data_IF_516914514569
#
_entry.id   IF_516914514569
#
_cell.length_a   1.000
_cell.length_b   1.000
_cell.length_c   1.000
_cell.angle_alpha   90.00
_cell.angle_beta   90.00
_cell.angle_gamma   90.00
#
_symmetry.space_group_name_H-M   'P 1'
#
loop_
_entity.id
_entity.type
_entity.pdbx_description
1 polymer ?
#
# COMPACT_ATOMS: atom_id res chain seq x y z
N UNK A 1 -14.57 -18.36 17.06
CA UNK A 1 -14.55 -19.06 15.86
C UNK A 1 -13.71 -19.20 15.25
N UNK A 2 -13.30 -20.23 14.22
CA UNK A 2 -11.81 -20.39 13.69
C UNK A 2 -12.19 -19.62 12.95
N UNK A 3 -10.82 -18.73 12.04
CA UNK A 3 -11.19 -18.48 10.53
C UNK A 3 -10.34 -19.04 9.61
N UNK A 4 -10.86 -19.52 8.45
CA UNK A 4 -10.77 -20.17 7.40
C UNK A 4 -8.99 -20.10 6.99
N UNK A 5 -8.39 -21.53 6.36
CA UNK A 5 -7.15 -20.61 5.33
C UNK A 5 -6.79 -19.56 4.97
N UNK A 6 -7.60 -19.45 4.29
CA UNK A 6 -7.83 -18.49 3.30
C UNK A 6 -7.87 -17.00 4.16
N UNK A 7 -8.81 -16.77 4.82
CA UNK A 7 -9.11 -15.89 5.74
C UNK A 7 -7.59 -15.61 6.53
N UNK A 8 -7.33 -16.38 7.36
CA UNK A 8 -6.21 -16.35 7.97
C UNK A 8 -4.98 -15.54 7.27
N UNK A 9 -4.92 -15.92 5.59
CA UNK A 9 -3.73 -15.74 4.82
C UNK A 9 -4.15 -14.30 4.90
N UNK A 10 -5.27 -13.71 4.50
CA UNK A 10 -5.58 -12.30 4.36
C UNK A 10 -5.41 -11.34 5.24
N UNK A 11 -5.76 -11.96 6.80
CA UNK A 11 -5.12 -11.01 8.23
C UNK A 11 -3.91 -11.05 7.97
N UNK A 12 -2.69 -12.27 7.82
CA UNK A 12 -1.42 -12.22 7.58
C UNK A 12 -0.55 -11.07 6.45
N UNK A 13 -1.62 -10.99 5.66
CA UNK A 13 -1.03 -10.46 4.49
C UNK A 13 -1.07 -8.84 5.03
N UNK A 14 -2.57 -8.39 5.37
CA UNK A 14 -2.87 -6.95 6.09
C UNK A 14 -2.10 -6.35 7.42
N UNK A 15 -1.43 -7.77 8.12
CA UNK A 15 -0.86 -7.25 9.43
C UNK A 15 0.68 -6.50 8.83
N UNK A 16 1.35 -7.77 7.80
CA UNK A 16 2.56 -7.12 7.10
C UNK A 16 2.24 -6.16 6.52
N UNK A 17 1.33 -5.86 5.51
CA UNK A 17 1.05 -4.29 5.18
C UNK A 17 1.32 -2.91 6.11
N UNK A 18 0.57 -3.19 7.33
CA UNK A 18 0.80 -2.68 8.32
C UNK A 18 1.95 -2.37 9.04
N UNK A 19 2.88 -3.04 9.27
CA UNK A 19 3.98 -3.20 9.42
C UNK A 19 4.91 -2.42 8.33
N UNK A 20 4.71 -2.56 6.87
CA UNK A 20 5.69 -1.80 6.34
C UNK A 20 4.42 -0.39 6.18
N UNK A 21 3.78 0.35 6.20
CA UNK A 21 3.14 1.52 6.01
C UNK A 21 3.43 2.16 7.38
N UNK A 22 3.38 1.38 8.70
CA UNK A 22 3.95 1.90 9.87
C UNK A 22 5.26 2.38 10.36
N UNK A 23 5.93 1.59 9.40
CA UNK A 23 7.31 1.67 9.59
C UNK A 23 8.06 3.42 9.02
N UNK A 24 8.50 3.99 9.76
CA UNK A 24 8.84 5.58 9.52
C UNK A 24 10.07 5.24 8.09
N UNK A 25 10.55 4.68 8.70
CA UNK A 25 11.83 4.32 7.95
C UNK A 25 11.52 4.34 6.05
N UNK A 26 10.98 3.35 6.01
CA UNK A 26 9.60 2.84 4.73
C UNK A 26 9.27 3.94 4.12
N UNK A 27 8.30 4.33 4.67
CA UNK A 27 7.38 5.20 4.57
C UNK A 27 8.21 6.80 4.42
N UNK A 28 9.76 7.03 4.36
CA UNK A 28 10.45 8.35 4.55
C UNK A 28 11.66 7.76 3.03
N UNK A 29 11.72 6.79 2.72
CA UNK A 29 12.38 6.12 1.48
C UNK A 29 11.82 6.37 -0.02
N UNK A 30 10.32 5.65 0.57
CA UNK A 30 9.27 5.78 -0.79
C UNK A 30 8.75 7.51 -1.11
N UNK A 31 8.72 8.17 0.10
CA UNK A 31 8.44 9.84 -0.16
C UNK A 31 9.67 10.19 -1.29
N UNK A 32 11.10 9.54 -0.11
CA UNK A 32 12.51 10.48 -0.96
C UNK A 32 12.31 9.85 -2.49
N UNK A 33 12.04 8.83 -3.34
CA UNK A 33 11.83 8.36 -4.35
C UNK A 33 10.97 8.75 -4.92
N UNK A 34 9.94 9.22 -4.50
CA UNK A 34 8.63 9.58 -5.31
C UNK A 34 8.88 11.48 -5.27
N UNK A 35 9.83 11.79 -4.39
CA UNK A 35 10.00 13.22 -4.62
C UNK A 35 11.30 13.01 -5.35
N UNK A 36 12.06 12.46 -5.99
CA UNK A 36 13.60 12.06 -6.94
C UNK A 36 12.57 11.89 -8.29
N UNK A 37 11.69 10.93 -8.20
CA UNK A 37 11.03 10.90 -9.93
C UNK A 37 10.00 12.29 -10.03
N UNK A 38 9.48 13.09 -8.61
CA UNK A 38 8.98 14.05 -9.37
C UNK A 38 9.77 15.43 -9.74
N UNK A 39 11.12 15.40 -9.28
CA UNK A 39 12.29 16.56 -9.99
C UNK A 39 12.93 16.05 -10.99
N UNK A 40 13.04 14.50 -11.35
CA UNK A 40 13.26 14.42 -12.77
C UNK A 40 11.95 14.72 -14.00
N UNK A 41 11.08 14.19 -13.28
CA UNK A 41 9.98 14.67 -14.26
C UNK A 41 10.15 16.32 -14.73
N UNK A 42 9.90 16.71 -13.21
CA UNK A 42 10.40 18.70 -13.46
C UNK A 42 11.33 19.02 -14.57
N UNK A 43 12.49 18.38 -14.42
CA UNK A 43 14.20 19.27 -14.69
C UNK A 43 13.88 18.29 -16.47
N UNK A 44 13.04 17.66 -16.69
CA UNK A 44 13.47 16.67 -17.89
C UNK A 44 12.82 17.61 -19.38
N UNK A 45 13.70 17.65 -20.01
CA UNK A 45 13.05 18.39 -21.46
C UNK A 45 11.77 18.06 -21.84
N UNK A 46 10.73 19.26 -22.46
CA UNK A 46 9.61 18.80 -22.44
C UNK A 46 9.16 18.27 -24.05
N UNK A 47 10.50 17.72 -24.67
CA UNK A 47 10.86 17.03 -25.87
C UNK A 47 11.02 15.24 -25.81
N UNK A 48 11.94 15.37 -24.65
CA UNK A 48 12.21 13.96 -24.14
C UNK A 48 11.29 12.93 -23.63
N UNK A 49 10.10 12.52 -24.45
CA UNK A 49 9.14 12.00 -24.11
C UNK A 49 9.31 10.79 -23.32
N UNK A 50 10.20 10.10 -23.71
CA UNK A 50 11.00 8.78 -23.00
C UNK A 50 11.21 9.41 -21.66
N UNK A 51 12.37 9.86 -21.31
CA UNK A 51 12.65 10.45 -20.11
C UNK A 51 11.20 10.91 -19.27
N UNK A 52 10.91 11.60 -19.29
CA UNK A 52 9.43 12.03 -18.79
C UNK A 52 8.54 11.03 -18.38
N UNK A 53 8.16 10.03 -19.24
CA UNK A 53 7.24 8.89 -19.48
C UNK A 53 7.81 7.71 -18.04
N UNK A 54 9.18 7.70 -18.15
CA UNK A 54 10.03 6.70 -17.33
C UNK A 54 9.67 7.55 -15.70
N UNK A 55 10.24 8.46 -15.92
CA UNK A 55 9.92 9.50 -14.49
C UNK A 55 8.43 9.15 -13.90
N UNK A 56 7.46 9.43 -14.69
CA UNK A 56 5.98 9.67 -14.46
C UNK A 56 5.80 8.01 -14.55
N UNK A 57 6.49 7.17 -15.24
CA UNK A 57 5.81 5.61 -14.35
C UNK A 57 6.54 4.79 -13.14
N UNK A 58 7.48 5.67 -12.84
CA UNK A 58 8.48 5.27 -11.78
C UNK A 58 7.34 5.85 -10.66
N UNK A 59 7.27 7.17 -10.61
CA UNK A 59 5.99 7.72 -9.11
C UNK A 59 4.65 6.98 -9.44
N UNK A 60 4.13 6.72 -10.55
CA UNK A 60 2.91 5.80 -10.23
C UNK A 60 3.38 4.63 -9.40
N UNK A 61 3.89 3.80 -10.18
CA UNK A 61 4.35 2.61 -9.52
C UNK A 61 4.47 2.68 -8.26
N UNK A 62 4.89 3.24 -7.48
CA UNK A 62 5.34 3.62 -6.16
C UNK A 62 3.72 4.01 -5.30
N UNK A 63 2.93 5.08 -6.32
CA UNK A 63 1.57 4.99 -5.44
C UNK A 63 1.00 3.84 -5.68
N UNK A 64 1.25 2.47 -6.71
CA UNK A 64 0.49 1.33 -6.81
C UNK A 64 0.69 0.61 -5.46
N UNK A 65 2.49 0.93 -4.85
CA UNK A 65 2.48 -0.17 -3.96
C UNK A 65 1.77 0.39 -2.75
N UNK A 66 1.93 1.48 -2.55
CA UNK A 66 0.83 2.05 -1.64
C UNK A 66 -0.61 1.44 -1.44
N UNK A 67 -1.01 2.23 -2.53
CA UNK A 67 -2.64 1.75 -2.94
C UNK A 67 -2.49 -0.08 -2.54
N UNK A 68 -1.84 -0.74 -3.03
CA UNK A 68 -2.21 -2.57 -2.65
C UNK A 68 -1.67 -2.55 -0.87
N UNK A 69 -0.75 -1.95 -0.50
CA UNK A 69 -0.42 -2.42 1.07
C UNK A 69 -1.53 -1.91 1.44
N UNK A 70 -2.30 -0.48 1.51
CA UNK A 70 -3.60 0.17 1.98
C UNK A 70 -4.97 -0.92 1.37
N UNK A 71 -4.81 -1.31 0.29
CA UNK A 71 -6.04 -2.61 0.46
C UNK A 71 -5.86 -3.67 0.71
N UNK A 72 -4.56 -4.51 1.23
CA UNK A 72 -4.54 -5.39 2.22
C UNK A 72 -4.88 -5.51 3.55
N UNK A 73 -4.58 -4.06 4.24
CA UNK A 73 -5.13 -2.98 5.46
C UNK A 73 -6.91 -3.40 5.38
N UNK A 74 -7.12 -3.11 4.33
CA UNK A 74 -8.40 -2.95 4.49
C UNK A 74 -9.67 -3.72 4.37
N UNK A 75 -8.89 -4.74 3.91
CA UNK A 75 -9.23 -6.23 3.64
C UNK A 75 -9.40 -7.11 4.79
N UNK A 76 -8.28 -6.95 6.04
CA UNK A 76 -8.03 -7.57 7.15
C UNK A 76 -9.12 -6.55 7.58
N UNK A 77 -9.00 -5.38 7.78
CA UNK A 77 -9.84 -4.52 8.84
C UNK A 77 -11.42 -5.04 8.76
N UNK A 78 -12.01 -5.59 7.50
CA UNK A 78 -13.42 -6.11 7.15
C UNK A 78 -13.50 -7.42 7.56
N UNK A 79 -12.41 -8.35 7.88
CA UNK A 79 -12.76 -9.64 8.46
C UNK A 79 -12.45 -8.98 10.32
N UNK A 80 -11.69 -8.49 10.30
CA UNK A 80 -12.23 -8.38 12.02
C UNK A 80 -13.38 -7.59 12.38
N UNK A 81 -14.03 -6.56 11.37
CA UNK A 81 -15.14 -6.09 11.98
C UNK A 81 -16.38 -7.23 11.88
N UNK A 82 -16.06 -7.99 10.87
CA UNK A 82 -16.69 -9.20 11.22
C UNK A 82 -16.98 -10.13 12.15
N UNK A 83 -15.88 -10.34 12.61
CA UNK A 83 -15.58 -11.34 13.89
C UNK A 83 -16.02 -10.21 15.39
N UNK A 84 -15.72 -9.36 14.88
CA UNK A 84 -16.34 -8.40 16.50
C UNK A 84 -18.16 -8.26 16.64
N UNK A 85 -18.45 -8.05 15.75
CA UNK A 85 -19.63 -8.19 15.11
C UNK A 85 -21.00 -9.50 15.50
N UNK A 86 -19.77 -10.41 15.08
CA UNK A 86 -20.25 -11.45 15.65
C UNK A 86 -19.93 -12.52 16.97
N UNK A 87 -18.67 -11.75 17.07
CA UNK A 87 -18.83 -12.10 18.83
C UNK A 87 -19.99 -11.02 19.78
N UNK A 88 -20.37 -10.24 19.57
CA UNK A 88 -21.53 -8.70 19.80
C UNK A 88 -23.00 -9.50 19.87
N UNK A 89 -23.01 -10.51 18.97
CA UNK A 89 -24.37 -10.98 18.63
C UNK A 89 -24.56 -12.11 19.73
N UNK A 90 -23.33 -12.98 19.77
CA UNK A 90 -23.33 -13.60 20.97
C UNK A 90 -23.61 -13.86 22.26
N UNK A 91 -23.45 -12.65 22.31
CA UNK A 91 -23.93 -12.05 24.40
C UNK A 91 -25.25 -11.76 24.54
#
# INVERSE_FOLDING_TARGET
>A
MDLSEQEQAIVEGGLQAEALLGNPTFVSVIQGIGFQCFEAFMASNPHDTPGRENAYNLYQGLKAIEAELRHRINQKDQIAARLDAEDEDLD
#
